data_IF_116365855002
#
_entry.id   IF_116365855002
#
_cell.length_a   1.000
_cell.length_b   1.000
_cell.length_c   1.000
_cell.angle_alpha   90.00
_cell.angle_beta   90.00
_cell.angle_gamma   90.00
#
_symmetry.space_group_name_H-M   'P 1'
#
loop_
_entity.id
_entity.type
_entity.pdbx_description
1 polymer ?
#
# COMPACT_ATOMS: atom_id res chain seq x y z
N UNK A 1 6.02 19.48 -3.03
CA UNK A 1 6.25 17.94 -3.23
C UNK A 1 5.15 17.23 -3.09
N UNK A 2 4.80 16.27 -3.57
CA UNK A 2 3.80 14.84 -3.57
C UNK A 2 3.67 14.31 -1.50
N UNK A 3 3.07 14.29 -1.71
CA UNK A 3 3.35 13.15 -0.39
C UNK A 3 3.05 11.81 -0.84
N UNK A 4 4.05 10.87 -0.23
CA UNK A 4 3.76 9.40 -0.01
C UNK A 4 3.67 9.00 1.01
N UNK A 5 2.05 8.12 0.55
CA UNK A 5 1.32 7.81 1.47
C UNK A 5 1.33 6.54 1.57
N UNK A 6 1.31 5.46 2.55
CA UNK A 6 1.42 3.89 2.50
C UNK A 6 0.25 4.05 3.28
N UNK A 7 -0.73 2.69 2.71
CA UNK A 7 -1.62 2.17 3.21
C UNK A 7 -1.45 0.63 3.42
N UNK A 8 -1.59 0.20 4.46
CA UNK A 8 -0.95 -1.22 4.40
C UNK A 8 -2.03 -1.87 5.53
N UNK A 9 -2.77 -3.41 5.14
CA UNK A 9 -3.38 -4.08 5.80
C UNK A 9 -2.06 -4.76 6.71
N UNK A 10 -2.89 -4.64 8.35
CA UNK A 10 -2.25 -5.53 9.28
C UNK A 10 -2.71 -6.06 10.45
N UNK A 11 -2.19 -7.35 11.10
CA UNK A 11 -2.65 -8.11 11.89
C UNK A 11 -2.42 -7.78 13.07
N UNK A 12 -3.12 -7.61 14.09
CA UNK A 12 -3.38 -6.74 15.84
C UNK A 12 -1.22 -7.34 16.28
N UNK A 13 -1.03 -7.94 16.20
CA UNK A 13 0.39 -8.45 16.12
C UNK A 13 1.57 -7.95 15.36
N UNK A 14 1.08 -7.24 14.30
CA UNK A 14 1.78 -6.30 13.73
C UNK A 14 2.73 -6.99 12.26
N UNK A 15 2.05 -8.21 11.77
CA UNK A 15 2.10 -8.69 10.46
C UNK A 15 1.57 -8.31 9.09
N UNK A 16 1.95 -7.96 8.08
CA UNK A 16 1.13 -7.79 7.32
C UNK A 16 0.72 -9.10 5.98
N UNK A 17 1.24 -10.20 6.10
CA UNK A 17 0.86 -11.19 5.56
C UNK A 17 1.86 -12.63 6.32
N UNK A 18 1.74 -14.07 6.25
CA UNK A 18 2.05 -14.78 6.86
C UNK A 18 3.44 -14.60 6.18
N UNK A 19 3.97 -15.85 6.40
CA UNK A 19 5.68 -16.14 6.08
C UNK A 19 5.87 -16.01 4.82
N UNK A 20 4.92 -16.97 3.56
CA UNK A 20 5.02 -17.08 2.66
C UNK A 20 4.54 -15.87 1.83
N UNK A 21 3.70 -15.02 2.55
CA UNK A 21 2.70 -13.88 1.82
C UNK A 21 1.39 -14.11 2.06
N UNK A 22 0.82 -15.29 2.85
CA UNK A 22 -0.67 -15.57 2.95
C UNK A 22 -1.31 -14.72 3.61
N UNK A 23 -2.36 -14.15 3.24
CA UNK A 23 -3.37 -13.00 3.26
C UNK A 23 -5.00 -13.63 3.65
N UNK A 24 -5.04 -14.36 3.72
CA UNK A 24 -6.50 -15.25 4.59
C UNK A 24 -7.37 -14.43 5.41
N UNK A 25 -6.47 -14.29 6.36
CA UNK A 25 -6.88 -13.28 7.67
C UNK A 25 -7.50 -12.14 7.21
N UNK A 26 -7.39 -11.63 5.89
CA UNK A 26 -7.96 -10.35 5.92
C UNK A 26 -9.79 -11.12 5.08
N UNK A 27 -10.24 -11.69 5.49
CA UNK A 27 -11.53 -12.44 5.21
C UNK A 27 -12.36 -11.65 5.79
N UNK A 28 -12.27 -10.00 6.21
CA UNK A 28 -13.18 -9.32 6.85
C UNK A 28 -14.26 -8.53 5.88
N UNK A 29 -15.74 -8.33 5.69
CA UNK A 29 -16.35 -7.60 4.77
C UNK A 29 -15.98 -6.27 5.24
N UNK A 30 -15.73 -5.80 4.30
CA UNK A 30 -15.78 -4.01 4.47
C UNK A 30 -17.02 -4.07 4.22
N UNK A 31 -17.11 -2.96 5.27
CA UNK A 31 -18.62 -1.87 5.42
C UNK A 31 -18.28 -0.36 4.40
N UNK A 32 -19.72 0.03 4.36
CA UNK A 32 -19.46 1.27 3.67
C UNK A 32 -18.71 2.34 4.21
N UNK A 33 -18.99 2.13 5.37
CA UNK A 33 -17.54 3.10 6.22
C UNK A 33 -16.20 3.30 5.94
N UNK A 34 -15.47 2.05 5.70
CA UNK A 34 -14.25 2.12 5.65
C UNK A 34 -14.10 2.27 3.77
N UNK A 35 -14.70 1.63 3.09
CA UNK A 35 -14.76 2.55 1.72
C UNK A 35 -14.97 3.64 1.61
N UNK A 36 -15.69 4.11 1.94
CA UNK A 36 -15.56 5.57 2.26
C UNK A 36 -13.65 6.41 2.14
N UNK A 37 -13.93 5.93 3.76
CA UNK A 37 -12.79 6.05 3.58
C UNK A 37 -10.97 6.21 3.00
N UNK A 38 -10.93 4.65 2.11
CA UNK A 38 -10.59 4.53 1.21
C UNK A 38 -10.59 5.25 0.26
N UNK A 39 -11.75 5.49 -0.19
CA UNK A 39 -11.64 6.37 -1.47
C UNK A 39 -11.64 7.99 -1.45
N UNK A 40 -11.29 8.19 0.08
CA UNK A 40 -10.95 9.38 0.93
C UNK A 40 -9.48 9.70 0.69
N UNK A 41 -8.43 8.81 0.98
CA UNK A 41 -7.56 8.75 0.99
C UNK A 41 -6.63 8.44 -0.36
N UNK A 42 -7.42 7.93 -1.27
CA UNK A 42 -7.16 7.54 -2.81
C UNK A 42 -7.33 8.37 -3.65
N UNK A 43 -8.45 9.14 -3.51
CA UNK A 43 -8.68 10.28 -4.45
C UNK A 43 -8.00 11.43 -5.41
N UNK A 44 -7.13 12.05 -4.43
CA UNK A 44 -6.13 12.38 -4.70
C UNK A 44 -4.65 12.07 -5.47
N UNK A 45 -4.74 11.08 -5.12
CA UNK A 45 -3.63 9.78 -5.28
C UNK A 45 -3.57 9.83 -7.23
N UNK A 46 -2.61 10.19 -8.00
CA UNK A 46 -1.82 9.90 -8.92
C UNK A 46 -0.98 9.11 -9.90
N UNK A 47 -0.61 8.11 -8.72
CA UNK A 47 0.54 7.61 -9.08
C UNK A 47 0.73 6.72 -8.03
N UNK A 48 0.78 5.33 -7.96
CA UNK A 48 0.49 3.86 -7.33
C UNK A 48 2.09 3.61 -7.34
N UNK A 49 2.98 2.84 -6.01
CA UNK A 49 3.98 2.54 -6.21
C UNK A 49 3.64 1.04 -5.17
N UNK A 50 4.57 0.03 -6.19
CA UNK A 50 4.20 -1.78 -5.62
C UNK A 50 5.82 -2.08 -5.77
N UNK A 51 5.94 -2.83 -4.91
CA UNK A 51 6.98 -4.04 -5.06
C UNK A 51 6.89 -4.89 -6.00
N UNK A 52 7.73 -5.52 -6.46
CA UNK A 52 7.47 -6.83 -7.57
C UNK A 52 6.65 -8.11 -7.21
N UNK A 53 6.53 -8.28 -5.99
CA UNK A 53 6.27 -9.46 -5.46
C UNK A 53 4.71 -9.11 -5.02
N UNK A 54 4.40 -7.92 -5.03
CA UNK A 54 2.37 -7.63 -4.86
C UNK A 54 2.37 -7.44 -6.27
N UNK A 55 3.42 -6.50 -7.09
CA UNK A 55 2.06 -6.15 -8.55
C UNK A 55 1.76 -7.21 -9.14
N UNK A 56 2.60 -8.78 -8.94
CA UNK A 56 2.10 -9.97 -9.71
C UNK A 56 0.72 -10.55 -9.35
N UNK A 57 0.27 -10.15 -7.80
CA UNK A 57 -0.98 -10.59 -7.35
C UNK A 57 -1.75 -8.97 -7.79
N UNK A 58 -1.64 -8.34 -7.23
CA UNK A 58 -2.28 -6.99 -6.76
C UNK A 58 -2.99 -6.78 -8.34
N UNK A 59 -2.00 -6.59 -9.50
CA UNK A 59 -2.21 -6.08 -10.75
C UNK A 59 -3.75 -6.41 -11.24
N UNK A 60 -2.80 -8.43 -11.32
CA UNK A 60 -4.13 -9.07 -12.39
C UNK A 60 -5.23 -9.01 -11.42
N UNK A 61 -5.29 -9.40 -10.16
CA UNK A 61 -6.54 -9.30 -8.94
C UNK A 61 -7.75 -7.90 -9.88
N UNK A 62 -7.05 -6.66 -9.88
CA UNK A 62 -7.84 -5.29 -9.76
C UNK A 62 -8.34 -5.45 -11.84
N UNK A 63 -7.31 -5.83 -12.36
CA UNK A 63 -7.80 -5.86 -13.91
C UNK A 63 -8.94 -7.38 -14.43
N UNK A 64 -8.66 -8.06 -13.64
CA UNK A 64 -9.66 -9.15 -12.83
C UNK A 64 -11.47 -8.80 -12.67
N UNK A 65 -11.29 -7.62 -11.55
CA UNK A 65 -12.64 -7.87 -10.65
C UNK A 65 -13.07 -6.01 -11.97
N UNK A 66 -12.70 -5.49 -12.10
CA UNK A 66 -12.96 -4.48 -13.38
C UNK A 66 -13.80 -5.21 -14.93
N UNK A 67 -13.42 -6.28 -14.89
CA UNK A 67 -14.17 -7.14 -15.73
C UNK A 67 -15.95 -7.32 -15.76
N UNK A 68 -16.29 -7.37 -14.60
CA UNK A 68 -17.55 -7.51 -14.15
C UNK A 68 -18.32 -5.83 -13.43
N UNK A 69 -18.93 -5.26 -14.32
CA UNK A 69 -19.63 -3.90 -13.76
C UNK A 69 -20.43 -4.04 -12.31
N UNK A 70 -20.88 -5.34 -12.21
CA UNK A 70 -21.43 -5.95 -10.84
C UNK A 70 -20.62 -6.16 -9.78
N UNK A 71 -19.81 -6.13 -9.69
CA UNK A 71 -18.93 -6.76 -8.61
C UNK A 71 -18.51 -5.87 -7.67
N UNK A 72 -18.66 -6.56 -6.64
CA UNK A 72 -18.78 -5.09 -5.45
C UNK A 72 -17.51 -4.53 -5.27
N UNK A 73 -16.65 -4.32 -5.65
CA UNK A 73 -15.29 -3.64 -5.56
C UNK A 73 -14.73 -3.21 -6.98
N UNK A 74 -15.89 -3.46 -8.10
CA UNK A 74 -15.85 -2.74 -9.63
C UNK A 74 -14.95 -1.06 -9.35
N UNK A 75 -16.16 -0.29 -8.49
CA UNK A 75 -15.37 1.07 -8.17
C UNK A 75 -13.85 1.11 -7.92
N UNK A 76 -13.69 0.58 -6.97
CA UNK A 76 -12.10 0.63 -6.29
C UNK A 76 -10.73 -0.01 -7.51
N UNK A 77 -11.47 -1.58 -8.26
CA UNK A 77 -10.85 -1.67 -8.85
C UNK A 77 -10.69 -0.53 -10.69
N UNK A 78 -11.74 -0.08 -10.56
CA UNK A 78 -11.89 1.18 -12.10
C UNK A 78 -10.39 2.24 -11.49
N UNK A 79 -10.57 2.86 -9.96
CA UNK A 79 -8.93 3.21 -9.52
C UNK A 79 -7.89 2.61 -9.81
N UNK A 80 -8.10 1.58 -9.14
CA UNK A 80 -6.75 0.84 -9.15
C UNK A 80 -6.27 0.71 -10.72
N UNK A 81 -6.73 -0.03 -11.50
CA UNK A 81 -6.31 -0.17 -13.22
C UNK A 81 -6.47 1.32 -13.88
N UNK A 82 -6.98 2.38 -13.48
CA UNK A 82 -7.13 3.15 -14.89
C UNK A 82 -5.67 4.06 -13.49
N UNK A 83 -4.84 4.00 -12.52
CA UNK A 83 -4.19 4.97 -11.83
C UNK A 83 -2.76 4.71 -12.43
N UNK A 84 -1.59 5.19 -12.74
CA UNK A 84 -0.93 4.70 -13.23
C UNK A 84 0.35 4.16 -12.11
N UNK A 85 1.07 2.61 -12.47
CA UNK A 85 1.54 2.19 -11.75
C UNK A 85 3.25 2.51 -11.92
N UNK A 86 3.83 2.46 -10.58
CA UNK A 86 5.69 2.03 -11.06
C UNK A 86 5.92 1.02 -10.23
N UNK A 87 6.59 -0.29 -10.41
CA UNK A 87 6.94 -1.50 -10.06
C UNK A 87 8.40 -0.98 -9.84
N UNK A 88 8.80 -1.21 -8.75
CA UNK A 88 10.39 -1.50 -8.36
C UNK A 88 10.59 -2.70 -8.18
N UNK A 89 11.37 -2.88 -9.07
CA UNK A 89 12.15 -4.18 -9.41
C UNK A 89 13.78 -4.54 -9.86
N UNK A 90 14.22 -5.18 -9.52
CA UNK A 90 15.71 -5.81 -9.59
C UNK A 90 15.74 -6.68 -10.61
N UNK A 91 14.55 -6.96 -11.01
CA UNK A 91 14.75 -8.70 -12.24
C UNK A 91 14.02 -8.73 -13.17
N UNK A 92 13.07 -7.27 -13.41
CA UNK A 92 12.22 -7.13 -14.30
C UNK A 92 12.95 -6.06 -15.13
N UNK A 93 13.18 -5.98 -16.58
CA UNK A 93 13.00 -4.88 -17.03
C UNK A 93 12.29 -3.75 -17.83
N UNK A 94 10.97 -4.81 -18.83
CA UNK A 94 9.70 -4.42 -19.28
C UNK A 94 8.67 -4.75 -18.13
N UNK A 95 7.67 -4.11 -17.84
CA UNK A 95 5.92 -4.13 -17.90
C UNK A 95 5.59 -5.52 -18.65
N UNK A 96 4.86 -6.12 -17.90
CA UNK A 96 3.78 -7.43 -18.59
C UNK A 96 2.32 -6.49 -18.44
N UNK A 97 2.04 -5.79 -18.00
CA UNK A 97 1.33 -5.11 -17.33
C UNK A 97 0.67 -3.89 -18.23
N UNK A 98 -0.42 -3.59 -18.27
CA UNK A 98 -1.07 -2.16 -18.63
C UNK A 98 -0.83 -1.12 -18.03
N UNK A 99 -0.69 0.06 -17.91
CA UNK A 99 -0.28 1.34 -17.55
C UNK A 99 0.64 1.42 -16.27
N UNK A 100 1.44 0.32 -16.19
CA UNK A 100 2.79 0.11 -15.37
C UNK A 100 4.16 0.49 -15.91
N UNK A 101 5.22 1.53 -15.74
CA UNK A 101 6.08 1.35 -15.39
C UNK A 101 7.01 0.42 -14.46
N UNK A 102 8.26 -0.02 -15.31
CA UNK A 102 8.97 -0.96 -14.07
C UNK A 102 10.05 -0.01 -13.87
N UNK A 103 10.22 0.14 -12.90
CA UNK A 103 11.62 0.92 -12.35
C UNK A 103 13.11 -0.40 -11.65
N UNK A 104 14.04 0.47 -11.89
CA UNK A 104 15.23 -0.22 -11.63
C UNK A 104 16.30 0.22 -10.86
N UNK A 105 16.12 1.80 -10.21
CA UNK A 105 17.25 2.52 -9.91
C UNK A 105 17.14 2.21 -8.70
N UNK A 106 18.05 3.20 -8.12
CA UNK A 106 17.81 3.36 -6.55
C UNK A 106 16.84 3.39 -5.87
N UNK A 107 16.34 3.36 -4.82
CA UNK A 107 14.87 3.27 -4.98
C UNK A 107 15.33 4.92 -3.79
N UNK A 108 15.85 5.22 -3.51
CA UNK A 108 15.77 6.63 -2.48
C UNK A 108 15.55 7.49 -3.27
N UNK A 109 16.29 7.73 -4.90
CA UNK A 109 16.82 8.73 -5.84
C UNK A 109 15.26 8.61 -6.50
N UNK A 110 14.65 7.86 -6.91
CA UNK A 110 13.91 7.64 -7.68
C UNK A 110 12.55 7.72 -7.21
N UNK A 111 12.28 7.36 -6.21
CA UNK A 111 11.13 7.78 -5.27
C UNK A 111 11.29 9.53 -4.35
N UNK A 112 12.85 10.15 -4.79
CA UNK A 112 12.95 11.11 -4.09
C UNK A 112 12.33 12.08 -5.23
N UNK A 113 12.89 11.59 -6.57
CA UNK A 113 12.60 12.26 -7.94
C UNK A 113 11.27 12.29 -8.35
N UNK A 114 10.29 11.20 -8.00
CA UNK A 114 9.18 11.10 -7.91
C UNK A 114 8.34 12.32 -7.24
N UNK A 115 8.35 12.18 -6.33
CA UNK A 115 8.46 13.39 -5.02
C UNK A 115 8.40 15.01 -5.38
N UNK A 116 9.24 14.76 -6.35
CA UNK A 116 9.49 16.27 -6.46
C UNK A 116 8.95 16.48 -8.12
N UNK A 117 8.16 15.78 -8.56
CA UNK A 117 7.68 16.08 -9.96
C UNK A 117 6.52 16.80 -9.32
N UNK A 118 5.87 17.48 -10.70
CA UNK A 118 4.97 18.10 -10.86
C UNK A 118 3.61 17.26 -10.68
N UNK A 119 2.44 16.59 -9.89
CA UNK A 119 1.38 16.16 -9.83
C UNK A 119 1.22 16.01 -8.47
N UNK A 120 -0.17 14.65 -7.94
CA UNK A 120 -0.99 14.85 -6.59
C UNK A 120 0.15 13.32 -5.68
N UNK A 121 -0.68 13.12 -4.95
CA UNK A 121 -0.21 12.25 -4.10
C UNK A 121 0.24 11.06 -4.85
N UNK A 122 0.94 10.02 -3.83
CA UNK A 122 1.68 8.93 -4.38
C UNK A 122 1.17 8.35 -3.43
N UNK A 123 1.23 6.69 -3.39
CA UNK A 123 0.47 5.81 -2.72
C UNK A 123 1.36 4.47 -2.64
N UNK A 124 1.80 3.47 -1.20
CA UNK A 124 2.00 2.61 -1.74
C UNK A 124 1.18 1.55 -0.92
N UNK A 125 1.28 0.17 -1.77
CA UNK A 125 0.22 -0.39 -0.75
C UNK A 125 0.80 -1.61 0.07
N UNK A 126 2.35 -2.02 -0.31
CA UNK A 126 3.05 -3.44 0.11
C UNK A 126 3.74 -3.95 -1.09
N UNK A 127 4.28 -5.35 -0.01
CA UNK A 127 5.25 -5.84 -0.89
C UNK A 127 6.39 -5.91 0.76
N UNK A 128 6.08 -6.49 1.91
CA UNK A 128 7.19 -6.20 3.34
C UNK A 128 8.58 -5.70 2.80
N UNK A 129 9.36 -6.75 1.76
CA UNK A 129 10.45 -5.86 1.98
C UNK A 129 10.63 -4.83 1.45
N UNK A 130 9.77 -4.15 0.41
CA UNK A 130 9.38 -2.75 -0.84
C UNK A 130 9.43 -1.90 0.42
N UNK A 131 8.06 -2.19 1.17
CA UNK A 131 7.54 -1.37 2.16
C UNK A 131 8.36 -0.79 3.32
N UNK A 132 9.43 -2.11 3.90
CA UNK A 132 10.35 -1.83 4.99
C UNK A 132 11.45 -1.07 4.26
N UNK A 133 12.05 -0.93 3.20
CA UNK A 133 13.22 -0.04 2.52
C UNK A 133 12.26 1.26 2.21
N UNK A 134 11.38 1.68 1.86
CA UNK A 134 10.29 2.99 1.77
C UNK A 134 10.90 3.42 3.47
N UNK A 135 10.12 2.65 4.59
CA UNK A 135 10.16 3.13 5.94
C UNK A 135 11.85 3.36 6.39
N UNK A 136 12.36 2.30 6.40
CA UNK A 136 13.73 2.70 6.90
C UNK A 136 14.74 4.17 6.68
N UNK A 137 14.47 4.35 4.68
CA UNK A 137 14.91 5.40 4.30
C UNK A 137 14.09 6.37 4.23
N UNK A 138 13.22 6.87 5.50
CA UNK A 138 12.08 7.73 5.73
C UNK A 138 11.29 8.77 4.11
N UNK A 139 10.63 8.07 3.46
CA UNK A 139 10.39 8.26 2.25
C UNK A 139 9.07 8.40 2.40
N UNK A 140 8.46 8.12 3.53
CA UNK A 140 6.95 7.77 3.52
C UNK A 140 6.95 9.10 4.63
N UNK A 141 5.81 9.91 3.91
CA UNK A 141 4.83 11.00 4.84
C UNK A 141 4.30 10.91 5.52
N UNK A 142 3.15 9.81 5.40
CA UNK A 142 2.12 9.50 5.91
C UNK A 142 1.82 7.81 5.63
N UNK A 143 1.37 7.66 7.23
CA UNK A 143 1.19 6.14 7.58
C UNK A 143 -0.12 5.69 7.47
N UNK A 144 -0.98 4.93 6.83
CA UNK A 144 -2.32 4.38 7.28
C UNK A 144 -2.40 3.19 7.68
N UNK A 145 -2.64 2.35 8.45
CA UNK A 145 -2.09 0.95 9.00
C UNK A 145 -3.41 0.41 9.56
N UNK A 146 -3.94 -0.18 8.56
CA UNK A 146 -5.55 -0.72 8.78
C UNK A 146 -5.25 -1.93 9.66
N UNK A 147 -5.23 -1.76 11.35
CA UNK A 147 -5.14 -3.08 12.11
C UNK A 147 -5.96 -3.99 11.77
N UNK A 148 -6.46 -5.03 11.33
CA UNK A 148 -7.23 -6.01 11.28
C UNK A 148 -7.29 -6.64 12.75
N UNK A 149 -8.67 -7.27 13.01
CA UNK A 149 -9.04 -7.77 14.68
C UNK A 149 -8.14 -9.27 15.01
N UNK A 150 -7.17 -9.55 13.77
CA UNK A 150 -6.36 -10.77 13.88
C UNK A 150 -5.20 -10.72 14.03
N UNK A 151 -4.73 -11.86 15.17
CA UNK A 151 -3.41 -12.32 15.52
C UNK A 151 -2.65 -13.44 14.02
N UNK A 152 -2.11 -13.82 14.05
CA UNK A 152 -1.00 -14.47 12.79
C UNK A 152 0.08 -15.63 14.17
N UNK A 153 0.65 -14.63 15.09
CA UNK A 153 1.75 -15.35 16.02
C UNK A 153 3.18 -15.25 14.85
N UNK A 154 3.60 -15.46 13.75
CA UNK A 154 4.51 -15.29 13.44
C UNK A 154 4.28 -14.58 11.13
N UNK A 155 5.01 -14.02 10.74
CA UNK A 155 5.20 -13.52 9.73
C UNK A 155 6.02 -12.43 9.16
N UNK A 156 5.21 -11.69 8.13
CA UNK A 156 6.14 -10.40 7.51
C UNK A 156 5.70 -9.41 8.09
N UNK A 157 6.84 -8.56 8.96
CA UNK A 157 6.66 -7.04 9.33
C UNK A 157 7.51 -6.22 8.50
N UNK A 158 6.47 -4.84 8.79
CA UNK A 158 6.84 -4.01 7.84
C UNK A 158 8.06 -3.25 8.57
N UNK A 159 8.05 -3.60 9.46
CA UNK A 159 9.74 -2.44 10.72
C UNK A 159 10.93 -3.11 10.89
N UNK A 160 10.71 -4.30 9.68
CA UNK A 160 12.29 -5.40 10.06
C UNK A 160 13.15 -4.96 9.70
N UNK A 161 13.62 -3.81 9.01
CA UNK A 161 14.67 -3.13 7.96
C UNK A 161 15.30 -2.01 9.19
N UNK A 162 14.40 -1.73 10.20
CA UNK A 162 14.78 -0.58 11.59
C UNK A 162 16.24 -0.93 11.94
N UNK A 163 17.33 0.11 11.82
CA UNK A 163 18.27 -0.21 12.90
C UNK A 163 18.48 0.63 13.95
N UNK A 164 17.24 1.56 14.07
CA UNK A 164 17.17 2.56 15.06
C UNK A 164 15.46 2.81 15.43
N UNK A 165 15.51 3.96 17.04
CA UNK A 165 14.12 3.76 16.91
C UNK A 165 13.68 5.05 15.67
N UNK A 166 12.44 5.05 15.62
CA UNK A 166 11.65 5.66 14.35
C UNK A 166 10.69 6.15 15.25
N UNK A 167 10.11 7.67 15.48
CA UNK A 167 9.28 7.84 15.90
C UNK A 167 7.80 8.67 15.40
N UNK A 168 7.21 8.91 15.71
CA UNK A 168 5.72 9.03 14.68
C UNK A 168 5.03 9.51 15.25
N UNK A 169 4.22 10.92 14.75
CA UNK A 169 3.20 12.00 15.35
C UNK A 169 1.70 11.18 15.04
N UNK A 170 0.74 11.26 15.86
CA UNK A 170 -0.31 10.36 15.44
C UNK A 170 -1.09 11.80 14.99
N UNK A 171 -1.68 11.49 13.66
CA UNK A 171 -2.47 11.91 13.10
C UNK A 171 -4.25 12.08 13.19
N UNK A 172 -4.36 11.08 13.11
CA UNK A 172 -5.68 10.22 13.31
C UNK A 172 -5.75 8.78 13.72
N UNK A 173 -6.90 8.05 14.67
CA UNK A 173 -7.24 7.01 14.67
C UNK A 173 -8.58 6.78 14.62
N UNK A 174 -9.44 5.56 13.38
CA UNK A 174 -10.36 5.47 12.68
C UNK A 174 -11.09 4.05 13.37
N UNK A 175 -12.27 4.00 13.67
CA UNK A 175 -12.84 2.58 14.01
C UNK A 175 -13.74 2.93 12.87
N UNK A 176 -14.15 1.52 12.06
CA UNK A 176 -14.92 0.68 11.23
C UNK A 176 -15.58 -0.31 11.84
N UNK A 177 -17.11 -0.18 11.59
CA UNK A 177 -18.22 -1.38 11.68
C UNK A 177 -17.73 -2.57 11.54
N UNK A 178 -16.79 -2.81 10.96
CA UNK A 178 -15.96 -4.34 9.91
C UNK A 178 -14.89 -4.85 11.51
N UNK A 179 -14.31 -3.56 12.14
CA UNK A 179 -13.66 -3.99 13.12
C UNK A 179 -12.21 -3.37 13.00
N UNK A 180 -12.08 -3.25 11.93
CA UNK A 180 -10.84 -2.74 11.53
C UNK A 180 -10.89 -1.42 12.16
N UNK A 181 -9.64 -1.11 12.75
CA UNK A 181 -9.22 0.49 13.21
C UNK A 181 -7.73 1.04 12.03
N UNK A 182 -8.11 2.08 11.90
CA UNK A 182 -7.07 2.57 11.07
C UNK A 182 -6.23 3.91 12.51
N UNK A 183 -4.71 3.37 11.85
CA UNK A 183 -3.96 4.45 12.68
C UNK A 183 -3.22 5.21 11.85
N UNK A 184 -3.53 6.55 11.75
CA UNK A 184 -2.57 7.33 11.24
C UNK A 184 -1.79 7.88 11.31
N UNK A 185 -0.48 7.66 11.03
CA UNK A 185 0.71 8.10 11.66
C UNK A 185 1.54 9.29 10.72
N UNK A 186 2.31 10.35 10.90
CA UNK A 186 3.41 11.05 10.32
C UNK A 186 4.65 10.51 11.05
N UNK A 187 5.98 10.18 9.91
CA UNK A 187 7.54 9.91 11.14
C UNK A 187 7.46 11.31 11.42
N UNK A 188 8.34 11.52 12.50
CA UNK A 188 8.66 12.60 13.00
C UNK A 188 10.30 12.99 13.16
#
# INVERSE_FOLDING_TARGET
>A
MRKLKLQVQMTVDGFISGTNGEMEWMKFPWTEDILDYVREITEPVDTILLGRKLAEGFIPHWTNVVKDPNDPEYEGGVKYTTTPKIVFSKTLNNSIWENTAIENGELVEEVTKLKNQKGNDIIAYGGGTFVSALIKNKLIDELHLFVNPTSIGNGMPIFKELTAYQNFEVKDVKHFKCGIIVLVYKPI
#
